data_IF_657342944538
#
_entry.id   IF_657342944538
#
_cell.length_a   1.000
_cell.length_b   1.000
_cell.length_c   1.000
_cell.angle_alpha   90.00
_cell.angle_beta   90.00
_cell.angle_gamma   90.00
#
_symmetry.space_group_name_H-M   'P 1'
#
loop_
_entity.id
_entity.type
_entity.pdbx_description
1 polymer ?
#
# COMPACT_ATOMS: atom_id res chain seq x y z
N UNK A 1 5.94 1.09 -14.65
CA UNK A 1 6.06 -0.36 -14.40
C UNK A 1 5.04 -1.05 -14.98
N UNK A 2 5.13 -2.90 -15.36
CA UNK A 2 3.92 -3.59 -15.53
C UNK A 2 2.54 -3.24 -14.22
N UNK A 3 1.73 -3.74 -14.75
CA UNK A 3 0.34 -3.86 -13.83
C UNK A 3 0.89 -4.47 -12.73
N UNK A 4 0.79 -5.92 -12.42
CA UNK A 4 1.36 -6.90 -11.59
C UNK A 4 1.67 -5.73 -10.48
N UNK A 5 2.94 -4.98 -10.95
CA UNK A 5 3.94 -4.06 -10.12
C UNK A 5 3.05 -3.35 -9.99
N UNK A 6 2.45 -2.58 -10.13
CA UNK A 6 1.54 -0.94 -9.46
C UNK A 6 0.42 -1.59 -8.97
N UNK A 7 -0.10 -2.67 -9.08
CA UNK A 7 -0.65 -3.71 -7.58
C UNK A 7 -0.27 -3.60 -6.34
N UNK A 8 1.05 -4.15 -6.63
CA UNK A 8 1.88 -4.68 -5.40
C UNK A 8 2.67 -3.60 -4.78
N UNK A 9 2.70 -2.45 -5.42
CA UNK A 9 3.47 -1.31 -4.99
C UNK A 9 2.36 -0.69 -4.08
N UNK A 10 1.03 -0.60 -4.93
CA UNK A 10 -0.01 -0.28 -4.46
C UNK A 10 -0.15 -0.86 -2.99
N UNK A 11 -0.68 -2.10 -2.69
CA UNK A 11 -0.47 -2.86 -1.91
C UNK A 11 0.29 -2.76 -0.43
N UNK A 12 1.49 -2.25 -0.79
CA UNK A 12 2.64 -2.23 -0.26
C UNK A 12 2.51 -0.75 0.06
N UNK A 13 1.88 0.47 -0.51
CA UNK A 13 1.82 1.71 -0.42
C UNK A 13 0.81 2.24 0.63
N UNK A 14 -0.26 1.57 0.64
CA UNK A 14 -1.41 1.09 1.36
C UNK A 14 -1.34 1.00 2.87
N UNK A 15 -0.32 0.32 3.60
CA UNK A 15 0.32 -0.11 4.85
C UNK A 15 2.11 -0.11 4.95
N UNK A 16 2.70 1.19 5.42
CA UNK A 16 4.01 0.82 4.75
C UNK A 16 4.05 0.55 6.58
N UNK A 17 3.64 0.94 7.69
CA UNK A 17 3.85 -0.13 8.99
C UNK A 17 3.48 -1.26 9.27
N UNK A 18 2.73 -2.06 8.13
CA UNK A 18 2.78 -3.49 8.22
C UNK A 18 3.99 -4.29 7.93
N UNK A 19 3.73 -5.38 9.12
CA UNK A 19 5.01 -6.68 8.78
C UNK A 19 5.01 -6.84 7.29
N UNK A 20 6.10 -7.41 6.71
CA UNK A 20 6.81 -7.66 5.18
C UNK A 20 5.25 -8.70 5.52
N UNK A 21 5.52 -9.78 6.37
CA UNK A 21 4.30 -10.91 5.67
C UNK A 21 2.91 -10.67 5.31
N UNK A 22 2.34 -9.44 6.31
CA UNK A 22 1.07 -9.29 6.09
C UNK A 22 1.33 -8.09 5.00
N UNK A 23 1.85 -7.24 4.22
CA UNK A 23 2.00 -6.73 3.29
C UNK A 23 1.89 -7.90 1.57
N UNK A 24 2.79 -9.24 1.88
CA UNK A 24 2.90 -10.15 1.06
C UNK A 24 1.92 -10.67 1.07
N UNK A 25 1.24 -11.53 2.15
CA UNK A 25 0.01 -11.94 2.01
C UNK A 25 -1.07 -10.96 1.54
N UNK A 26 -1.95 -9.69 1.60
CA UNK A 26 -2.27 -8.64 0.81
C UNK A 26 -2.22 -8.85 -0.89
N UNK A 27 -0.60 -8.58 -1.39
CA UNK A 27 -0.65 -8.79 -1.99
C UNK A 27 -1.36 -10.15 -3.26
N UNK A 28 -0.89 -11.71 -2.07
CA UNK A 28 -1.43 -12.83 -2.76
C UNK A 28 -2.96 -12.95 -2.82
N UNK A 29 -3.86 -12.01 -1.86
CA UNK A 29 -5.05 -11.82 -1.58
C UNK A 29 -5.40 -11.43 -2.84
N UNK A 30 -4.59 -10.56 -3.39
CA UNK A 30 -5.18 -9.85 -4.50
C UNK A 30 -4.85 -10.17 -6.18
N UNK A 31 -4.86 -11.72 -5.50
CA UNK A 31 -3.88 -12.44 -7.31
C UNK A 31 -2.37 -11.87 -7.85
N UNK A 32 -1.85 -11.33 -6.54
CA UNK A 32 -0.60 -11.41 -7.16
C UNK A 32 0.52 -12.37 -6.44
N UNK A 33 1.93 -12.46 -6.76
CA UNK A 33 2.90 -12.54 -5.84
C UNK A 33 3.96 -11.63 -5.47
N UNK A 34 4.76 -12.53 -4.51
CA UNK A 34 5.72 -11.35 -4.20
C UNK A 34 6.71 -10.60 -5.11
N UNK A 35 7.13 -11.63 -5.98
CA UNK A 35 7.99 -11.14 -7.69
C UNK A 35 7.27 -10.21 -8.11
N UNK A 36 6.19 -9.56 -7.71
CA UNK A 36 5.78 -9.01 -8.79
C UNK A 36 6.07 -7.40 -8.33
N UNK A 37 6.64 -7.47 -6.81
CA UNK A 37 7.61 -5.88 -6.66
C UNK A 37 8.84 -6.16 -7.09
N UNK A 38 9.68 -7.19 -7.69
CA UNK A 38 11.05 -7.39 -8.78
C UNK A 38 11.31 -6.06 -9.90
N UNK A 39 10.36 -5.64 -10.17
CA UNK A 39 10.65 -4.76 -11.28
C UNK A 39 11.18 -3.34 -10.39
N UNK A 40 9.90 -2.71 -8.95
CA UNK A 40 10.10 -1.81 -8.27
C UNK A 40 11.47 -1.77 -7.83
N UNK A 41 11.84 -2.94 -7.44
CA UNK A 41 13.05 -3.23 -6.58
C UNK A 41 14.55 -3.07 -7.38
N UNK A 42 14.60 -4.01 -8.64
CA UNK A 42 15.18 -3.44 -10.12
C UNK A 42 15.54 -1.76 -9.85
N UNK A 43 14.49 -1.24 -10.08
CA UNK A 43 14.24 0.38 -10.33
C UNK A 43 14.59 1.31 -8.89
N UNK A 44 15.25 0.78 -7.93
CA UNK A 44 15.26 1.39 -6.42
C UNK A 44 14.59 1.98 -6.20
N UNK A 45 12.81 1.74 -6.58
CA UNK A 45 12.04 2.32 -6.08
C UNK A 45 11.45 2.13 -4.75
N UNK A 46 11.76 0.55 -4.34
CA UNK A 46 11.80 0.40 -2.69
C UNK A 46 12.94 -0.83 -2.77
N UNK A 47 13.24 -0.70 -1.33
CA UNK A 47 14.57 -2.00 -1.06
C UNK A 47 13.49 -2.49 0.28
N UNK A 48 13.28 -4.29 0.21
CA UNK A 48 12.84 -5.19 0.81
C UNK A 48 13.97 -5.87 1.43
N UNK A 49 13.54 -5.64 2.74
CA UNK A 49 14.73 -6.32 3.87
C UNK A 49 13.80 -7.43 4.98
N UNK A 50 13.89 -6.75 6.15
CA UNK A 50 12.72 -7.16 7.13
C UNK A 50 11.45 -6.29 6.82
N UNK A 51 11.62 -5.24 6.42
CA UNK A 51 10.14 -4.33 5.43
C UNK A 51 10.31 -3.83 4.32
N UNK A 52 9.54 -3.74 3.66
CA UNK A 52 9.46 -2.90 2.62
C UNK A 52 9.67 -1.14 2.83
N UNK A 53 10.88 -0.67 2.03
CA UNK A 53 11.13 0.66 2.55
C UNK A 53 10.89 1.79 1.03
N UNK A 54 9.60 2.54 0.81
CA UNK A 54 10.06 3.35 -0.43
C UNK A 54 11.42 3.87 -0.25
N UNK A 55 11.98 3.92 -1.10
CA UNK A 55 13.07 4.66 -1.50
C UNK A 55 13.34 6.09 -1.46
N UNK A 56 11.43 7.33 -1.81
CA UNK A 56 11.35 8.46 -1.30
C UNK A 56 9.88 8.14 -1.25
N UNK A 57 9.54 9.25 -0.29
CA UNK A 57 7.98 9.20 -0.13
C UNK A 57 7.25 9.94 -1.13
N UNK A 58 7.57 10.30 -2.01
CA UNK A 58 6.99 10.33 -3.18
C UNK A 58 6.69 9.68 -4.31
N UNK A 59 7.56 8.58 -4.16
CA UNK A 59 7.50 7.24 -4.80
C UNK A 59 6.01 6.55 -4.13
N UNK A 60 5.98 6.21 -2.66
CA UNK A 60 5.13 5.95 -2.21
C UNK A 60 3.49 6.71 -2.34
N UNK A 61 3.66 7.82 -2.39
CA UNK A 61 2.84 8.63 -2.29
C UNK A 61 2.03 8.28 -4.12
N UNK A 62 2.80 8.71 -5.12
CA UNK A 62 2.71 8.04 -6.50
C UNK A 62 1.90 6.80 -6.57
N UNK A 63 2.57 5.67 -5.99
CA UNK A 63 1.92 3.89 -5.86
C UNK A 63 0.43 4.33 -5.69
N UNK A 64 0.16 5.23 -4.52
CA UNK A 64 -0.92 5.03 -3.57
C UNK A 64 -2.25 5.81 -4.31
N UNK A 65 -2.03 7.29 -5.08
CA UNK A 65 -2.65 8.21 -5.32
C UNK A 65 -3.28 8.35 -6.75
N UNK A 66 -2.03 7.78 -7.40
CA UNK A 66 -2.41 7.24 -9.26
C UNK A 66 -3.41 6.14 -8.76
N UNK A 67 -3.58 5.11 -8.23
CA UNK A 67 -4.37 4.10 -8.29
C UNK A 67 -6.27 4.76 -7.80
N UNK A 68 -6.89 4.21 -9.23
CA UNK A 68 -8.47 4.55 -9.31
C UNK A 68 -9.12 3.80 -7.81
N UNK A 69 -9.61 4.40 -7.37
CA UNK A 69 -10.92 4.61 -5.68
C UNK A 69 -10.81 2.83 -5.98
N UNK A 70 -11.18 2.01 -6.58
CA UNK A 70 -11.79 0.91 -6.82
C UNK A 70 -10.68 0.00 -6.36
N UNK A 71 -9.74 0.16 -6.43
CA UNK A 71 -8.24 -0.68 -6.43
C UNK A 71 -7.84 -0.04 -4.91
N UNK A 72 -7.71 1.13 -4.66
CA UNK A 72 -7.71 1.75 -3.19
C UNK A 72 -8.13 0.87 -2.04
N UNK A 73 -9.87 0.54 -2.71
CA UNK A 73 -10.44 -0.06 -1.63
C UNK A 73 -10.62 -1.38 -1.51
N UNK A 74 -10.32 -2.30 -2.50
CA UNK A 74 -9.92 -3.89 -2.50
C UNK A 74 -8.50 -4.12 -1.72
N UNK A 75 -7.91 -3.56 -1.96
CA UNK A 75 -6.62 -3.36 -1.05
C UNK A 75 -6.81 -3.27 0.44
N UNK A 76 -7.75 -2.38 1.18
CA UNK A 76 -8.21 -2.28 2.10
C UNK A 76 -8.76 -3.22 2.64
N UNK A 77 -9.85 -3.62 1.95
CA UNK A 77 -10.78 -5.09 1.90
C UNK A 77 -9.90 -6.22 2.13
N UNK A 78 -9.06 -6.09 1.23
CA UNK A 78 -7.86 -7.94 1.55
C UNK A 78 -6.89 -7.89 2.82
N UNK A 79 -6.86 -6.60 3.25
CA UNK A 79 -5.72 -6.04 4.40
C UNK A 79 -6.71 -6.14 5.38
N UNK A 80 -7.87 -6.04 5.75
CA UNK A 80 -9.08 -6.53 6.97
C UNK A 80 -9.51 -7.64 6.86
N UNK A 81 -9.61 -8.29 5.43
CA UNK A 81 -10.01 -9.63 5.72
C UNK A 81 -9.03 -11.20 6.14
N UNK A 82 -7.22 -10.55 6.16
CA UNK A 82 -6.44 -11.17 6.56
C UNK A 82 -5.83 -11.10 7.86
N UNK A 83 -6.16 -10.00 8.81
CA UNK A 83 -6.22 -9.58 9.47
C UNK A 83 -6.95 -9.95 10.73
N UNK A 84 -7.08 -11.34 11.17
CA UNK A 84 -7.89 -12.15 11.78
C UNK A 84 -7.99 -12.47 13.53
N UNK A 85 -6.08 -11.64 13.91
CA UNK A 85 -6.12 -12.05 15.14
C UNK A 85 -6.48 -10.87 16.27
N UNK A 86 -6.86 -10.92 17.88
CA UNK A 86 -7.29 -9.75 18.05
C UNK A 86 -6.26 -8.83 18.43
N UNK A 87 -4.80 -9.02 18.45
CA UNK A 87 -3.86 -8.57 18.40
C UNK A 87 -4.05 -7.54 17.10
N UNK A 88 -4.34 -7.66 15.85
CA UNK A 88 -4.62 -6.75 14.87
C UNK A 88 -5.98 -5.98 14.52
N UNK A 89 -7.10 -6.24 15.77
CA UNK A 89 -8.02 -5.45 15.55
C UNK A 89 -8.02 -3.71 14.98
N UNK A 90 -6.85 -3.35 16.12
CA UNK A 90 -6.68 -1.90 15.54
C UNK A 90 -6.47 -1.26 13.98
N UNK A 91 -5.44 -2.37 13.43
CA UNK A 91 -5.15 -2.28 11.98
C UNK A 91 -6.12 -2.83 11.34
N UNK A 92 -6.97 -3.58 11.25
CA UNK A 92 -7.97 -4.10 10.76
C UNK A 92 -8.89 -3.03 10.80
N UNK A 93 -9.14 -2.42 12.03
CA UNK A 93 -10.40 -1.17 11.95
C UNK A 93 -9.98 -0.26 10.89
N UNK A 94 -8.36 0.33 10.95
CA UNK A 94 -7.93 1.19 10.00
C UNK A 94 -8.10 0.62 8.58
N UNK A 95 -8.36 -0.44 8.07
CA UNK A 95 -8.26 -0.67 6.59
C UNK A 95 -9.81 -0.91 6.84
N UNK A 96 -10.73 -0.78 7.72
CA UNK A 96 -12.31 -1.19 7.32
C UNK A 96 -12.61 0.38 7.40
N UNK A 97 -11.85 1.48 7.94
CA UNK A 97 -12.41 2.18 7.62
C UNK A 97 -12.24 3.07 6.34
N UNK A 98 -13.23 4.06 5.84
CA UNK A 98 -13.27 4.62 4.15
C UNK A 98 -12.23 5.19 3.83
N UNK A 99 -11.30 4.84 3.03
CA UNK A 99 -10.16 5.81 2.65
C UNK A 99 -10.87 6.78 3.00
N UNK A 100 -9.81 7.96 3.38
CA UNK A 100 -10.44 9.57 2.98
C UNK A 100 -9.33 9.83 1.85
N UNK A 101 -9.98 10.61 0.96
CA UNK A 101 -9.69 11.39 0.13
C UNK A 101 -8.71 12.30 0.83
N UNK A 102 -7.31 12.53 0.48
CA UNK A 102 -6.47 13.12 0.90
C UNK A 102 -6.78 14.22 0.67
N UNK A 103 -7.06 15.58 1.55
CA UNK A 103 -7.58 16.63 0.61
C UNK A 103 -5.95 17.39 0.50
N UNK A 104 -5.82 17.88 -0.96
CA UNK A 104 -5.00 18.48 -1.00
C UNK A 104 -4.94 20.03 -0.40
N UNK A 105 -3.58 20.40 -0.25
CA UNK A 105 -3.06 21.24 0.91
C UNK A 105 -3.92 22.11 -0.12
N UNK A 106 -4.31 23.59 0.79
CA UNK A 106 -4.27 24.89 0.54
C UNK A 106 -3.46 25.10 1.05
N UNK A 107 -2.78 25.77 0.20
CA UNK A 107 -1.72 26.86 0.23
C UNK A 107 -2.57 28.07 0.23
N UNK A 108 -2.71 27.90 1.64
CA UNK A 108 -2.76 29.83 2.30
C UNK A 108 -1.81 30.53 1.92
N UNK A 109 -2.16 31.25 0.82
CA UNK A 109 -1.04 32.60 0.87
C UNK A 109 -1.12 33.46 1.45
N UNK A 110 -0.76 34.14 2.53
CA UNK A 110 -0.86 34.93 3.05
C UNK A 110 -0.32 36.52 2.51
N UNK A 111 -1.48 37.75 1.91
CA UNK A 111 -1.31 38.83 0.79
C UNK A 111 -0.46 39.66 2.33
#
# INVERSE_FOLDING_TARGET
>A
LPEPTRRALLAAAADTAAPLATILHGIEALGGTPGDLAPAERERLLRIDSRITFRHPLVRAAAYQDAPLHQRIEVHRAYADALGAEAEADRRAWHLAPPTTASSGAVVSPA
#
